data_IF_071157365809
#
_entry.id   IF_071157365809
#
_cell.length_a   1.000
_cell.length_b   1.000
_cell.length_c   1.000
_cell.angle_alpha   90.00
_cell.angle_beta   90.00
_cell.angle_gamma   90.00
#
_symmetry.space_group_name_H-M   'P 1'
#
loop_
_entity.id
_entity.type
_entity.pdbx_description
1 polymer ?
#
# COMPACT_ATOMS: atom_id res chain seq x y z
N UNK A 1 -1.26 -19.40 7.83
CA UNK A 1 -1.34 -18.98 6.35
C UNK A 1 -0.45 -17.93 5.81
N UNK A 2 0.84 -17.86 4.99
CA UNK A 2 1.50 -16.80 4.17
C UNK A 2 0.33 -15.76 3.69
N UNK A 3 0.07 -14.45 3.99
CA UNK A 3 0.06 -13.57 2.87
C UNK A 3 1.12 -12.84 1.93
N UNK A 4 2.03 -13.23 2.14
CA UNK A 4 3.28 -12.67 1.81
C UNK A 4 4.36 -13.56 1.95
N UNK A 5 5.16 -14.40 0.79
CA UNK A 5 5.86 -15.19 0.90
C UNK A 5 6.95 -14.47 -0.31
N UNK A 6 8.13 -14.14 -0.04
CA UNK A 6 9.37 -13.63 -0.57
C UNK A 6 10.45 -14.75 -0.40
N UNK A 7 11.47 -15.37 -1.40
CA UNK A 7 12.45 -15.84 -1.52
C UNK A 7 13.51 -15.23 -2.64
N UNK A 8 15.09 -15.69 -1.58
CA UNK A 8 15.85 -14.85 -2.68
C UNK A 8 15.42 -13.71 -3.58
N UNK A 9 14.75 -13.02 -2.95
CA UNK A 9 14.18 -11.38 -3.89
C UNK A 9 15.12 -10.88 -4.18
N UNK A 10 15.45 -10.69 -5.72
CA UNK A 10 16.60 -9.16 -6.16
C UNK A 10 15.92 -8.51 -7.03
N UNK A 11 16.06 -7.26 -7.00
CA UNK A 11 15.63 -6.43 -8.25
C UNK A 11 17.15 -5.56 -8.59
N UNK A 12 17.85 -6.00 -9.90
CA UNK A 12 18.85 -4.98 -10.34
C UNK A 12 18.17 -3.74 -11.11
N UNK A 13 18.55 -2.94 -11.39
CA UNK A 13 18.20 -1.47 -12.02
C UNK A 13 19.30 -1.38 -13.13
N UNK A 14 19.66 -0.92 -14.30
CA UNK A 14 20.58 -0.57 -14.74
C UNK A 14 20.52 1.04 -15.32
N UNK A 15 21.39 2.30 -14.77
CA UNK A 15 21.62 3.16 -14.68
C UNK A 15 23.12 3.79 -15.83
N UNK A 16 22.52 4.19 -17.10
CA UNK A 16 23.70 4.28 -17.82
C UNK A 16 24.51 2.74 -17.48
N UNK A 17 25.92 2.43 -17.24
CA UNK A 17 26.86 1.60 -17.11
C UNK A 17 26.93 0.90 -15.66
N UNK A 18 26.10 1.16 -14.86
CA UNK A 18 26.04 0.81 -13.64
C UNK A 18 25.06 -0.32 -13.34
N UNK A 19 25.05 -0.92 -12.53
CA UNK A 19 24.19 -1.91 -11.86
C UNK A 19 23.74 -1.54 -10.47
N UNK A 20 22.40 -0.86 -10.38
CA UNK A 20 22.29 -0.87 -8.78
C UNK A 20 21.12 -2.34 -8.47
N UNK A 21 21.44 -2.66 -7.16
CA UNK A 21 20.66 -3.56 -6.66
C UNK A 21 19.73 -3.15 -5.83
N UNK A 22 18.67 -3.00 -5.64
CA UNK A 22 17.94 -2.37 -5.71
C UNK A 22 17.35 -3.25 -4.07
N UNK A 23 16.92 -4.56 -4.29
CA UNK A 23 16.60 -5.76 -3.69
C UNK A 23 18.01 -7.04 -3.78
N UNK A 24 18.40 -7.46 -2.76
CA UNK A 24 19.67 -8.28 -3.02
C UNK A 24 19.47 -9.78 -2.32
N UNK A 25 18.74 -10.81 -2.85
CA UNK A 25 18.34 -12.15 -2.09
C UNK A 25 17.64 -11.53 -0.54
N UNK A 26 16.68 -10.84 -0.53
CA UNK A 26 15.62 -10.65 0.34
C UNK A 26 14.74 -12.04 0.36
N UNK A 27 14.83 -12.56 1.62
CA UNK A 27 13.79 -13.90 1.82
C UNK A 27 12.65 -13.18 3.40
N UNK A 28 11.77 -12.70 3.03
CA UNK A 28 10.40 -12.68 3.94
C UNK A 28 9.50 -13.25 3.91
N UNK A 29 8.50 -13.48 5.20
CA UNK A 29 7.40 -14.16 5.29
C UNK A 29 6.66 -13.30 5.97
N UNK A 30 5.40 -12.79 5.27
CA UNK A 30 4.06 -12.28 6.46
C UNK A 30 2.86 -12.99 6.37
N UNK A 31 2.35 -13.30 7.80
CA UNK A 31 0.83 -14.17 8.29
C UNK A 31 -0.02 -13.12 7.18
N UNK A 32 -1.69 -14.14 7.19
CA UNK A 32 -2.52 -12.91 6.54
C UNK A 32 -2.92 -12.32 8.32
N UNK A 33 -3.61 -11.55 7.50
CA UNK A 33 -4.24 -10.09 8.81
C UNK A 33 -3.08 -9.71 9.99
N UNK A 34 -1.60 -9.57 9.44
CA UNK A 34 -0.65 -8.76 10.51
C UNK A 34 -0.54 -7.61 9.60
N UNK A 35 -0.33 -6.74 10.55
CA UNK A 35 0.25 -5.36 10.54
C UNK A 35 1.82 -5.48 10.40
N UNK A 36 2.97 -5.15 9.54
CA UNK A 36 4.01 -5.12 9.05
C UNK A 36 4.25 -3.43 8.83
N UNK A 37 5.80 -3.39 9.40
CA UNK A 37 6.03 -2.12 8.79
C UNK A 37 7.95 -2.47 8.20
N UNK A 38 8.00 -1.99 6.91
CA UNK A 38 9.35 -1.92 6.60
C UNK A 38 10.00 -0.40 6.83
N UNK A 39 11.54 -0.45 7.58
CA UNK A 39 11.89 0.25 8.29
C UNK A 39 13.41 -0.09 7.61
N UNK A 40 14.10 1.41 7.36
CA UNK A 40 15.54 1.57 7.24
C UNK A 40 15.56 2.68 6.46
N UNK A 41 17.20 3.07 6.29
CA UNK A 41 17.37 4.19 5.36
C UNK A 41 16.81 4.59 4.27
N UNK A 42 16.81 5.79 3.54
CA UNK A 42 16.61 5.87 1.98
C UNK A 42 17.81 5.25 1.46
N UNK A 43 17.39 4.53 -0.05
CA UNK A 43 17.60 3.81 -0.64
C UNK A 43 17.88 2.84 0.07
N UNK A 44 17.20 1.73 1.23
CA UNK A 44 17.43 0.48 1.49
C UNK A 44 16.82 -0.54 0.69
N UNK A 45 15.97 -0.14 -0.37
CA UNK A 45 14.66 -0.98 -1.10
C UNK A 45 13.50 -0.92 -0.63
N UNK A 46 12.86 -0.53 0.28
CA UNK A 46 11.53 -0.19 0.57
C UNK A 46 10.50 0.00 -0.17
N UNK A 47 10.61 0.77 -1.15
CA UNK A 47 9.64 1.37 -2.45
C UNK A 47 10.19 0.28 -3.04
N UNK A 48 11.06 -0.33 -3.31
CA UNK A 48 10.96 -1.92 -4.14
C UNK A 48 10.58 -2.79 -4.27
N UNK A 49 10.89 -3.06 -3.21
CA UNK A 49 9.66 -4.04 -2.24
C UNK A 49 8.41 -4.08 -2.83
N UNK A 50 7.77 -2.60 -1.93
CA UNK A 50 6.51 -2.27 -2.02
C UNK A 50 6.02 -2.61 -3.28
N UNK A 51 6.66 -2.22 -4.55
CA UNK A 51 6.53 -1.93 -5.90
C UNK A 51 6.14 -3.99 -6.57
N UNK A 52 7.06 -4.55 -5.95
CA UNK A 52 7.11 -5.84 -6.38
C UNK A 52 6.13 -7.07 -6.08
N UNK A 53 5.67 -6.53 -4.24
CA UNK A 53 4.52 -6.96 -3.69
C UNK A 53 3.29 -6.50 -4.43
N UNK A 54 3.24 -5.27 -4.69
CA UNK A 54 2.35 -4.41 -5.62
C UNK A 54 1.86 -5.11 -7.22
N UNK A 55 2.91 -5.61 -7.46
CA UNK A 55 3.18 -6.04 -9.07
C UNK A 55 2.88 -4.71 -9.71
N UNK A 56 3.57 -3.65 -8.99
CA UNK A 56 3.87 -2.65 -10.53
C UNK A 56 4.99 -2.87 -10.85
N UNK A 57 6.04 -3.68 -10.39
CA UNK A 57 7.40 -4.04 -10.71
C UNK A 57 7.51 -5.46 -10.75
N UNK A 58 8.64 -6.53 -11.64
CA UNK A 58 8.89 -7.95 -11.63
C UNK A 58 10.31 -7.72 -11.38
N UNK A 59 10.84 -8.96 -10.34
CA UNK A 59 11.87 -9.05 -9.77
C UNK A 59 12.71 -9.42 -10.84
N UNK A 60 13.98 -9.18 -10.68
CA UNK A 60 14.94 -10.00 -11.55
C UNK A 60 15.69 -11.21 -11.31
N UNK A 61 15.38 -11.51 -9.99
CA UNK A 61 15.58 -13.17 -9.53
C UNK A 61 14.82 -13.54 -8.29
N UNK A 62 15.29 -14.61 -7.83
CA UNK A 62 13.98 -15.19 -6.90
C UNK A 62 12.51 -15.15 -7.09
N UNK A 63 11.61 -15.42 -6.02
CA UNK A 63 10.48 -15.03 -6.14
C UNK A 63 9.53 -14.50 -5.10
N UNK A 64 8.52 -14.06 -5.73
CA UNK A 64 7.24 -13.51 -4.79
C UNK A 64 6.00 -13.96 -4.83
N UNK A 65 5.59 -14.60 -3.95
CA UNK A 65 3.52 -14.76 -3.83
C UNK A 65 3.08 -13.85 -2.73
N UNK A 66 1.66 -13.62 -3.04
CA UNK A 66 1.26 -12.63 -2.30
C UNK A 66 0.02 -14.06 -2.39
N UNK A 67 -0.69 -13.91 -1.61
CA UNK A 67 -2.38 -15.05 -1.11
C UNK A 67 -2.11 -16.02 -2.19
N UNK A 68 -1.05 -16.76 -2.00
CA UNK A 68 -0.63 -17.94 -3.07
C UNK A 68 -0.88 -17.64 -4.27
N UNK A 69 -0.87 -16.33 -4.98
CA UNK A 69 -0.66 -16.02 -5.97
C UNK A 69 1.06 -15.92 -6.43
N UNK A 70 1.66 -16.70 -7.12
CA UNK A 70 2.99 -16.00 -7.83
C UNK A 70 2.86 -15.50 -8.58
N UNK A 71 3.36 -13.90 -8.56
CA UNK A 71 3.91 -12.81 -9.11
C UNK A 71 4.79 -13.00 -10.66
N UNK A 72 6.15 -13.89 -9.98
CA UNK A 72 6.56 -14.24 -11.06
C UNK A 72 5.91 -14.47 -12.98
N UNK A 73 6.40 -14.20 -13.99
CA UNK A 73 6.46 -14.31 -15.12
C UNK A 73 4.84 -14.31 -15.38
N UNK A 74 4.27 -13.19 -14.52
CA UNK A 74 2.51 -12.65 -15.07
C UNK A 74 2.90 -11.73 -16.00
N UNK A 75 1.80 -11.81 -17.03
CA UNK A 75 1.56 -10.60 -17.92
C UNK A 75 1.50 -9.38 -17.46
N UNK A 76 1.66 -8.22 -18.13
CA UNK A 76 0.64 -7.13 -17.77
C UNK A 76 -0.41 -7.17 -17.06
N UNK A 77 -1.24 -7.95 -18.06
CA UNK A 77 -2.70 -8.34 -17.82
C UNK A 77 -2.98 -8.78 -16.52
N UNK A 78 -2.23 -10.13 -16.33
CA UNK A 78 -2.31 -10.65 -14.59
C UNK A 78 -2.18 -9.86 -13.46
N UNK A 79 -1.17 -9.05 -14.05
CA UNK A 79 -0.87 -8.06 -12.89
C UNK A 79 -1.44 -6.71 -12.52
N UNK A 80 -2.44 -6.50 -13.80
CA UNK A 80 -3.42 -5.15 -13.77
C UNK A 80 -4.88 -6.35 -13.07
N UNK A 81 -4.69 -7.03 -12.97
CA UNK A 81 -5.85 -8.06 -12.42
C UNK A 81 -5.67 -8.49 -11.13
N UNK A 82 -4.56 -8.77 -10.51
CA UNK A 82 -4.04 -9.14 -9.53
C UNK A 82 -3.93 -7.41 -8.71
N UNK A 83 -3.66 -6.54 -8.86
CA UNK A 83 -3.64 -5.17 -8.18
C UNK A 83 -5.06 -4.85 -8.04
N UNK A 84 -6.11 -5.29 -9.14
CA UNK A 84 -7.37 -4.44 -9.25
C UNK A 84 -8.08 -5.58 -7.82
N UNK A 85 -8.10 -6.52 -7.61
CA UNK A 85 -8.65 -7.48 -6.75
C UNK A 85 -7.75 -7.73 -5.99
N UNK A 86 -6.42 -7.05 -5.15
CA UNK A 86 -5.75 -8.26 -4.30
C UNK A 86 -5.03 -7.26 -3.74
N UNK A 87 -4.82 -6.03 -4.09
CA UNK A 87 -4.24 -4.42 -3.56
C UNK A 87 -4.55 -3.02 -3.62
N UNK A 88 -4.69 -2.83 -2.70
CA UNK A 88 -4.79 -1.32 -2.17
C UNK A 88 -3.51 -0.58 -1.86
N UNK A 89 -3.24 0.48 -2.80
CA UNK A 89 -2.18 1.56 -2.39
C UNK A 89 -2.57 2.63 -1.87
N UNK A 90 -1.52 2.95 -0.74
CA UNK A 90 -2.01 4.56 -0.38
C UNK A 90 -0.47 4.94 -0.36
N UNK A 91 -0.15 6.23 -1.07
CA UNK A 91 0.77 7.06 -1.45
C UNK A 91 1.35 8.15 -0.41
N UNK A 92 2.74 8.33 -0.07
CA UNK A 92 3.18 10.00 0.45
C UNK A 92 2.42 10.95 0.04
N UNK A 93 2.22 10.96 -1.59
CA UNK A 93 1.88 12.04 -2.16
C UNK A 93 -0.10 11.87 -2.86
N UNK A 94 -0.53 11.33 -1.89
CA UNK A 94 -2.06 11.07 -2.30
C UNK A 94 -2.16 10.48 -3.78
N UNK A 95 -1.76 10.99 -5.10
CA UNK A 95 -2.10 10.35 -5.93
C UNK A 95 -3.47 10.87 -6.37
N UNK A 96 -4.15 12.20 -5.94
CA UNK A 96 -5.24 12.42 -6.26
C UNK A 96 -5.90 12.83 -7.73
N UNK A 97 -6.83 12.53 -8.17
CA UNK A 97 -7.19 13.01 -9.22
C UNK A 97 -7.75 14.59 -9.42
N UNK A 98 -7.43 15.83 -9.72
CA UNK A 98 -7.49 16.50 -9.29
C UNK A 98 -8.78 17.54 -9.76
N UNK A 99 -9.26 17.00 -10.87
CA UNK A 99 -10.86 17.19 -11.55
C UNK A 99 -11.75 16.31 -11.22
N UNK A 100 -11.59 15.30 -10.45
CA UNK A 100 -12.94 14.71 -9.66
C UNK A 100 -12.80 14.93 -8.08
N UNK A 101 -14.04 14.69 -7.65
CA UNK A 101 -14.63 15.05 -6.27
C UNK A 101 -13.97 13.85 -5.52
N UNK A 102 -13.78 13.97 -4.36
CA UNK A 102 -13.48 12.53 -3.09
C UNK A 102 -14.44 11.44 -3.23
N UNK A 103 -15.54 11.39 -3.87
CA UNK A 103 -16.09 9.89 -3.78
C UNK A 103 -15.83 9.58 -5.42
N UNK A 104 -15.81 10.65 -6.10
CA UNK A 104 -15.94 9.97 -7.74
C UNK A 104 -14.09 9.21 -7.76
N UNK A 105 -13.17 10.20 -7.13
CA UNK A 105 -11.52 9.35 -6.96
C UNK A 105 -11.79 8.32 -6.24
N UNK A 106 -12.90 7.94 -5.10
CA UNK A 106 -12.81 6.57 -4.70
C UNK A 106 -13.78 5.59 -5.58
N UNK A 107 -14.37 6.10 -6.82
CA UNK A 107 -15.13 5.25 -7.89
C UNK A 107 -14.38 4.57 -8.93
N UNK A 108 -13.02 5.31 -9.17
CA UNK A 108 -12.32 5.18 -9.93
C UNK A 108 -11.82 3.75 -10.23
N UNK A 109 -11.31 3.27 -9.24
CA UNK A 109 -11.03 1.41 -9.20
C UNK A 109 -12.35 0.69 -8.93
N UNK A 110 -13.27 1.16 -9.03
CA UNK A 110 -14.35 0.32 -9.17
C UNK A 110 -14.87 0.41 -10.59
N UNK A 111 -14.79 1.73 -11.05
CA UNK A 111 -14.88 1.86 -12.59
C UNK A 111 -14.18 0.70 -13.48
N UNK A 112 -12.79 0.85 -13.06
CA UNK A 112 -12.14 -0.19 -13.64
C UNK A 112 -12.36 -1.50 -13.29
N UNK A 113 -12.86 -1.42 -12.27
CA UNK A 113 -13.44 -3.17 -12.31
C UNK A 113 -15.00 -3.74 -13.02
N UNK A 114 -15.53 -2.27 -13.49
CA UNK A 114 -16.70 -2.61 -14.04
C UNK A 114 -17.64 -2.67 -13.70
N UNK A 115 -17.62 -2.01 -11.98
CA UNK A 115 -19.14 -2.15 -11.19
C UNK A 115 -20.04 -1.17 -11.72
N UNK A 116 -21.34 -1.58 -11.61
CA UNK A 116 -22.24 -0.59 -12.09
C UNK A 116 -22.51 0.78 -11.51
N UNK A 117 -23.05 1.57 -12.03
CA UNK A 117 -23.02 3.11 -11.53
C UNK A 117 -23.48 3.30 -10.01
N UNK A 118 -24.98 2.41 -9.96
CA UNK A 118 -25.05 2.42 -8.76
C UNK A 118 -24.74 1.97 -7.35
N UNK A 119 -23.93 0.73 -7.61
CA UNK A 119 -23.24 0.13 -6.70
C UNK A 119 -21.96 0.91 -6.40
N UNK A 120 -21.36 1.54 -7.37
CA UNK A 120 -20.11 2.41 -7.21
C UNK A 120 -20.22 3.56 -7.07
N UNK A 121 -21.38 4.04 -7.08
CA UNK A 121 -21.50 5.08 -5.98
C UNK A 121 -22.15 5.05 -4.73
N UNK A 122 -22.56 3.74 -4.04
CA UNK A 122 -23.27 3.27 -2.80
C UNK A 122 -21.52 3.44 -1.80
N UNK A 123 -20.88 2.17 -2.17
CA UNK A 123 -19.58 1.81 -2.19
C UNK A 123 -18.53 2.95 -1.75
N UNK A 124 -18.40 3.63 -3.10
CA UNK A 124 -17.86 4.66 -3.02
C UNK A 124 -17.97 6.52 -1.53
N UNK A 125 -19.57 6.48 -1.07
CA UNK A 125 -20.44 7.15 -0.17
C UNK A 125 -19.70 5.77 1.05
N UNK A 126 -20.36 4.84 1.35
CA UNK A 126 -19.47 4.39 2.54
C UNK A 126 -18.45 4.35 2.82
N UNK A 127 -17.36 4.52 1.77
CA UNK A 127 -15.86 4.26 2.13
C UNK A 127 -15.35 6.14 2.25
N UNK A 128 -16.00 6.64 2.06
CA UNK A 128 -16.00 8.16 2.34
C UNK A 128 -16.31 8.37 3.96
N UNK A 129 -18.00 7.78 4.14
CA UNK A 129 -17.88 7.93 5.61
C UNK A 129 -17.33 7.12 6.40
N UNK A 130 -16.67 5.78 6.03
CA UNK A 130 -15.71 5.38 7.12
C UNK A 130 -14.50 5.66 7.31
N UNK A 131 -14.04 6.73 6.63
CA UNK A 131 -12.96 7.55 6.46
C UNK A 131 -13.28 9.05 7.07
N UNK A 132 -13.75 9.60 7.78
CA UNK A 132 -14.96 10.87 8.31
C UNK A 132 -14.91 11.88 7.18
N UNK A 133 -15.22 11.43 6.21
CA UNK A 133 -15.85 12.68 5.07
C UNK A 133 -16.91 12.72 4.22
N UNK A 134 -17.43 12.09 5.16
CA UNK A 134 -19.39 12.01 4.02
C UNK A 134 -19.77 13.53 4.16
N UNK A 135 -19.35 15.03 4.86
CA UNK A 135 -19.65 15.95 4.63
C UNK A 135 -18.69 16.60 3.15
N UNK A 136 -17.99 16.01 3.13
CA UNK A 136 -16.55 16.37 1.78
C UNK A 136 -16.71 15.58 0.93
N UNK A 137 -17.48 14.68 0.73
CA UNK A 137 -17.99 13.72 -0.61
C UNK A 137 -17.88 14.74 -1.99
N UNK A 138 -17.94 15.66 -2.28
CA UNK A 138 -18.38 16.05 -3.06
C UNK A 138 -17.40 17.64 -3.56
N UNK A 139 -16.47 17.56 -2.68
CA UNK A 139 -15.11 18.87 -2.64
C UNK A 139 -13.89 18.13 -3.58
N UNK A 140 -13.72 18.78 -4.19
CA UNK A 140 -12.55 18.29 -5.01
C UNK A 140 -10.52 18.44 -4.02
N UNK A 141 -10.19 17.76 -4.39
CA UNK A 141 -8.53 17.48 -3.69
C UNK A 141 -8.13 19.23 -3.26
N UNK A 142 -8.18 19.71 -4.24
CA UNK A 142 -7.87 21.56 -3.85
C UNK A 142 -8.57 22.33 -2.58
N UNK A 143 -9.87 21.54 -2.56
CA UNK A 143 -10.65 21.94 -1.47
C UNK A 143 -10.08 21.05 0.06
N UNK A 144 -9.59 20.57 -0.38
CA UNK A 144 -9.42 19.29 1.02
C UNK A 144 -7.60 19.79 1.29
N UNK A 145 -7.79 19.42 3.07
CA UNK A 145 -6.66 19.34 3.39
C UNK A 145 -5.90 18.62 3.12
N UNK A 146 -4.19 18.16 3.55
CA UNK A 146 -3.29 16.94 3.66
C UNK A 146 -4.11 15.82 3.95
N UNK A 147 -4.66 16.22 5.29
CA UNK A 147 -5.15 14.91 5.89
C UNK A 147 -6.66 14.34 5.35
N UNK A 148 -7.22 15.13 4.96
CA UNK A 148 -8.49 14.79 4.55
C UNK A 148 -8.10 14.13 2.69
N UNK A 149 -7.31 14.25 2.30
CA UNK A 149 -6.31 13.95 0.85
C UNK A 149 -6.32 12.69 1.39
N UNK A 150 -5.20 12.51 2.25
CA UNK A 150 -4.86 11.06 2.57
C UNK A 150 -5.97 10.34 3.09
N UNK A 151 -6.98 10.39 3.54
CA UNK A 151 -8.07 9.95 4.03
C UNK A 151 -9.17 9.28 2.44
N UNK A 152 -8.78 10.11 1.82
CA UNK A 152 -9.53 9.67 0.20
C UNK A 152 -8.78 9.37 -0.06
N UNK A 153 -7.04 9.14 0.07
CA UNK A 153 -6.56 8.12 -1.07
C UNK A 153 -6.91 6.60 -0.24
N UNK A 154 -6.73 6.99 1.21
CA UNK A 154 -6.98 5.75 1.96
C UNK A 154 -8.59 5.02 1.04
N UNK A 155 -9.75 5.51 1.63
CA UNK A 155 -10.80 5.40 1.03
C UNK A 155 -10.44 4.24 -0.29
N UNK A 156 -10.02 4.95 -1.67
CA UNK A 156 -9.79 4.93 -2.78
C UNK A 156 -9.34 3.65 -2.67
N UNK A 157 -8.56 3.17 -2.37
CA UNK A 157 -7.24 2.27 -1.83
C UNK A 157 -8.50 0.85 -1.61
N UNK A 158 -9.02 0.83 -0.91
CA UNK A 158 -10.33 0.05 -0.48
C UNK A 158 -11.31 -0.02 -0.93
N UNK A 159 -11.42 0.79 -2.34
CA UNK A 159 -12.43 0.17 -3.18
C UNK A 159 -12.78 -0.78 -3.34
N UNK A 160 -11.93 -1.89 -4.05
CA UNK A 160 -12.05 -3.11 -4.39
C UNK A 160 -12.21 -4.08 -3.10
N UNK A 161 -11.66 -4.00 -2.46
CA UNK A 161 -11.85 -4.98 -1.30
C UNK A 161 -10.81 -5.91 -1.02
N UNK A 162 -9.38 -4.62 -1.08
CA UNK A 162 -8.07 -5.68 -0.90
C UNK A 162 -8.14 -6.21 -0.04
N UNK A 163 -7.17 -7.39 -0.48
CA UNK A 163 -6.65 -8.12 0.75
C UNK A 163 -5.54 -7.80 1.31
N UNK A 164 -4.55 -6.61 0.48
CA UNK A 164 -3.42 -6.45 1.21
C UNK A 164 -2.86 -4.80 0.71
N UNK A 165 -3.16 -3.92 1.88
CA UNK A 165 -2.72 -2.93 1.93
C UNK A 165 -1.62 -2.18 2.22
N UNK A 166 -1.14 -1.54 0.74
CA UNK A 166 0.51 -1.37 0.81
C UNK A 166 0.43 0.27 0.95
N UNK A 167 0.80 0.86 1.88
CA UNK A 167 1.54 2.22 2.71
C UNK A 167 2.65 2.57 2.43
N UNK A 168 2.86 3.35 1.79
CA UNK A 168 4.26 3.91 1.35
C UNK A 168 4.18 5.47 2.12
N UNK A 169 4.58 5.48 3.02
CA UNK A 169 4.66 6.84 3.96
C UNK A 169 3.80 7.79 4.10
N UNK A 170 2.67 7.09 4.82
CA UNK A 170 1.25 7.25 4.70
C UNK A 170 1.23 8.37 5.50
N UNK A 171 1.88 8.84 6.30
CA UNK A 171 1.87 10.14 7.01
C UNK A 171 2.45 10.97 7.33
N UNK A 172 3.93 11.04 6.29
CA UNK A 172 5.05 11.66 5.65
C UNK A 172 4.99 13.16 5.20
N UNK A 173 3.64 13.69 5.01
CA UNK A 173 3.35 14.85 4.10
C UNK A 173 2.31 15.81 5.26
N UNK A 174 2.35 14.82 6.61
CA UNK A 174 0.87 15.65 7.68
C UNK A 174 1.78 16.18 9.04
N UNK A 175 1.04 16.86 9.49
CA UNK A 175 1.42 17.03 10.90
C UNK A 175 1.42 15.78 12.01
N UNK A 176 1.45 16.35 13.09
CA UNK A 176 1.37 14.95 13.87
C UNK A 176 0.08 14.74 14.13
N UNK A 177 -0.97 15.52 14.54
CA UNK A 177 -2.22 15.27 14.73
C UNK A 177 -3.05 14.88 13.53
N UNK A 178 -2.80 15.50 12.60
CA UNK A 178 -3.64 14.61 11.89
C UNK A 178 -3.04 13.63 11.06
N UNK A 179 -1.61 13.11 11.22
CA UNK A 179 -1.01 11.66 11.15
C UNK A 179 -1.38 10.58 11.86
N UNK A 180 -1.12 11.16 13.36
CA UNK A 180 -2.06 10.37 14.21
C UNK A 180 -3.53 9.57 13.88
N UNK A 181 -4.40 10.84 13.35
CA UNK A 181 -5.78 9.87 13.01
C UNK A 181 -5.40 9.26 11.66
N UNK A 182 -4.73 9.51 10.64
CA UNK A 182 -4.20 8.66 9.83
C UNK A 182 -3.67 6.98 10.30
N UNK A 183 -2.51 7.00 10.82
CA UNK A 183 -2.83 5.97 11.78
C UNK A 183 -3.46 5.53 12.28
N UNK A 184 -4.60 5.82 13.02
CA UNK A 184 -5.37 5.04 13.80
C UNK A 184 -6.63 4.43 12.55
N UNK A 185 -6.83 5.25 11.57
CA UNK A 185 -7.83 4.38 10.51
C UNK A 185 -6.80 3.07 9.77
N UNK A 186 -5.42 3.17 9.63
CA UNK A 186 -5.17 2.14 9.33
C UNK A 186 -4.65 1.11 10.19
N UNK A 187 -4.85 1.11 11.12
CA UNK A 187 -4.73 0.18 12.35
C UNK A 187 -5.82 -0.13 12.98
N UNK A 188 -6.84 0.14 12.28
CA UNK A 188 -8.55 -0.59 12.60
C UNK A 188 -8.87 -0.89 11.84
N UNK A 189 -8.48 -0.66 10.33
CA UNK A 189 -8.85 -1.66 9.16
C UNK A 189 -8.15 -2.74 9.07
N UNK A 190 -6.77 -3.27 9.46
CA UNK A 190 -6.44 -4.05 10.07
C UNK A 190 -6.72 -5.26 11.01
N UNK A 191 -7.34 -4.32 12.69
CA UNK A 191 -8.05 -5.34 13.30
C UNK A 191 -9.62 -5.58 12.90
N UNK A 192 -10.08 -4.64 12.33
CA UNK A 192 -11.79 -5.19 11.89
C UNK A 192 -11.81 -5.71 10.82
N UNK A 193 -11.17 -5.58 9.86
CA UNK A 193 -11.29 -5.86 8.46
C UNK A 193 -10.16 -7.20 7.51
N UNK A 194 -9.48 -7.70 8.81
CA UNK A 194 -8.28 -8.76 8.91
C UNK A 194 -7.92 -8.31 7.75
N UNK A 195 -7.68 -7.07 6.98
CA UNK A 195 -6.40 -6.92 5.97
C UNK A 195 -4.93 -6.95 6.60
N UNK A 196 -4.49 -7.51 5.83
CA UNK A 196 -2.87 -7.42 5.46
C UNK A 196 -2.12 -5.83 5.11
N UNK A 197 -1.78 -5.65 6.02
CA UNK A 197 -1.12 -4.23 5.84
C UNK A 197 0.20 -4.23 5.99
N UNK A 198 0.73 -3.61 5.18
CA UNK A 198 2.64 -3.46 5.07
C UNK A 198 2.67 -2.30 4.80
N UNK A 199 3.00 -1.45 5.60
CA UNK A 199 3.56 0.26 5.60
C UNK A 199 4.98 0.08 5.74
N UNK A 200 5.48 1.15 4.83
CA UNK A 200 6.96 1.64 4.72
C UNK A 200 7.03 2.67 5.40
N UNK A 201 8.07 3.23 6.78
CA UNK A 201 7.34 4.56 7.22
C UNK A 201 9.20 4.68 8.08
N UNK A 202 9.23 6.14 8.08
CA UNK A 202 10.28 6.33 8.73
C UNK A 202 10.51 6.93 10.03
N UNK A 203 9.13 6.62 10.81
CA UNK A 203 8.60 7.49 12.19
C UNK A 203 8.76 5.84 13.06
N UNK A 204 9.08 5.70 13.84
CA UNK A 204 9.96 5.06 14.88
C UNK A 204 8.15 4.34 15.74
N UNK A 205 7.37 5.79 15.69
CA UNK A 205 6.51 5.16 17.03
C UNK A 205 5.09 4.45 15.76
N UNK A 206 4.92 5.26 14.73
CA UNK A 206 4.28 4.10 13.99
C UNK A 206 5.14 2.89 13.54
N UNK A 207 5.91 2.40 13.75
CA UNK A 207 6.39 1.17 13.22
C UNK A 207 6.62 0.65 14.69
N UNK A 208 6.59 1.45 15.99
CA UNK A 208 6.68 0.16 17.46
C UNK A 208 4.95 0.05 17.29
N UNK A 209 4.24 0.47 16.63
CA UNK A 209 2.58 0.09 16.69
C UNK A 209 2.12 -0.98 15.58
N UNK A 210 3.16 -1.69 15.25
CA UNK A 210 3.14 -2.76 13.94
C UNK A 210 3.58 -3.97 14.88
N UNK A 211 3.11 -5.10 14.77
CA UNK A 211 2.98 -6.57 15.24
C UNK A 211 4.13 -6.86 14.77
N UNK A 212 4.79 -6.92 12.65
CA UNK A 212 5.72 -7.27 13.07
C UNK A 212 6.63 -6.07 12.09
N UNK A 213 8.63 -6.26 12.42
CA UNK A 213 9.04 -4.96 11.27
C UNK A 213 10.32 -5.76 11.01
N UNK A 214 10.23 -5.18 9.89
CA UNK A 214 11.21 -5.59 8.30
C UNK A 214 12.30 -4.82 8.60
N UNK A 215 13.41 -4.50 9.07
CA UNK A 215 14.47 -3.63 9.06
C UNK A 215 15.40 -4.07 7.59
N UNK A 216 15.00 -3.00 6.46
CA UNK A 216 16.04 -3.44 5.13
C UNK A 216 17.41 -2.44 5.46
N UNK A 217 18.37 -3.15 4.91
CA UNK A 217 19.68 -1.82 4.92
C UNK A 217 20.53 -2.70 3.63
N UNK A 218 20.70 -1.77 2.38
CA UNK A 218 21.61 -2.26 1.40
C UNK A 218 21.15 -3.33 0.44
N UNK A 219 19.45 -2.83 0.94
CA UNK A 219 18.78 -3.78 -0.07
C UNK A 219 18.55 -5.15 0.43
N UNK A 220 18.56 -5.65 1.67
CA UNK A 220 18.94 -7.23 2.12
C UNK A 220 17.79 -6.89 3.42
N UNK A 221 17.66 -8.17 4.17
CA UNK A 221 17.27 -7.89 5.78
C UNK A 221 18.33 -8.33 6.67
N UNK A 222 17.50 -7.21 7.59
CA UNK A 222 18.74 -7.31 8.78
C UNK A 222 18.24 -7.84 9.50
N UNK A 223 17.20 -7.55 9.94
CA UNK A 223 16.30 -8.32 10.87
C UNK A 223 15.09 -8.23 10.73
N UNK A 224 14.32 -9.14 11.30
CA UNK A 224 13.13 -8.74 11.99
C UNK A 224 12.23 -9.06 12.94
N UNK A 225 11.66 -8.04 13.47
CA UNK A 225 10.98 -8.09 14.88
C UNK A 225 9.87 -8.14 15.17
N UNK A 226 9.53 -9.18 15.67
CA UNK A 226 7.97 -9.43 16.07
C UNK A 226 7.88 -8.58 17.70
N UNK A 227 6.35 -8.14 17.29
CA UNK A 227 6.29 -7.37 18.69
C UNK A 227 4.93 -8.36 19.65
#
# INVERSE_FOLDING_TARGET
MSAIEAQDLTRVFHVGDEEVRALDGLTVSLERGRLAAVIGPSGSGKSTLMALLGGLDTPSSGSVSVYGQKLNGMTHQDLAAYRRSTVGFVFQDFFLLSHLTAIENVEVPLKLAQVSRTERRERACELIELVGLGHRGDHRPQQLSGGERQRVAIARALANRPKLLLADEPTGNLDEKTGAAVTEILLNLNKNQEITVVLVTHNPELANQTEVQFRLGGGKLQSTINN
#
